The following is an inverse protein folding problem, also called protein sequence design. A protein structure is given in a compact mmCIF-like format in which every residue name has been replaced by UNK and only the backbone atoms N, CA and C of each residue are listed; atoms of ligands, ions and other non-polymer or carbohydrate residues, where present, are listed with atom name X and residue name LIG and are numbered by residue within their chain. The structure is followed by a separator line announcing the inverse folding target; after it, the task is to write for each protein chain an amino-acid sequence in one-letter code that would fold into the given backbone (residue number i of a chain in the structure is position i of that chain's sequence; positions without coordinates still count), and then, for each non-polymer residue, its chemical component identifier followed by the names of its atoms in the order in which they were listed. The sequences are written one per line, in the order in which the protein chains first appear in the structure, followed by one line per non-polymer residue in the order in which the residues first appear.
data_IF_183979099128
#
_entry.id   IF_183979099128
#
_cell.length_a   1.000
_cell.length_b   1.000
_cell.length_c   1.000
_cell.angle_alpha   90.00
_cell.angle_beta   90.00
_cell.angle_gamma   90.00
#
_symmetry.space_group_name_H-M   'P 1'
#
loop_
_entity.id
_entity.type
_entity.pdbx_description
1 polymer ?
#
# COMPACT_ATOMS: atom_id res chain seq x y z
N UNK A 1 30.64 3.01 21.33
CA UNK A 1 31.64 2.18 20.04
C UNK A 1 30.28 2.93 18.77
N UNK A 2 30.08 4.22 17.93
CA UNK A 2 29.00 4.33 17.23
C UNK A 2 29.85 3.85 15.38
N UNK A 3 28.89 3.27 15.04
CA UNK A 3 29.05 2.14 13.97
C UNK A 3 27.68 2.42 13.41
N UNK A 4 27.94 3.15 12.62
CA UNK A 4 26.45 3.20 11.06
C UNK A 4 25.43 3.62 10.99
N UNK A 5 24.93 4.30 10.90
CA UNK A 5 23.78 5.34 10.14
C UNK A 5 24.28 5.46 8.87
N UNK A 6 25.11 5.11 8.43
CA UNK A 6 26.04 5.34 6.83
C UNK A 6 25.99 4.16 6.02
N UNK A 7 25.22 3.26 6.43
CA UNK A 7 24.64 2.09 5.44
C UNK A 7 23.63 2.28 4.40
N UNK A 8 22.70 2.85 4.34
CA UNK A 8 21.49 3.21 4.12
C UNK A 8 22.03 4.48 2.35
N UNK A 9 23.38 4.83 2.57
CA UNK A 9 23.83 5.79 1.76
C UNK A 9 24.09 5.45 0.36
N UNK A 10 24.01 4.43 -0.25
CA UNK A 10 24.82 3.81 -1.14
C UNK A 10 23.45 2.59 -1.69
N UNK A 11 22.67 2.54 -1.24
CA UNK A 11 21.62 1.55 -1.63
C UNK A 11 20.48 2.60 -3.05
N UNK A 12 19.69 1.99 -3.80
CA UNK A 12 18.98 2.36 -4.53
C UNK A 12 17.65 2.58 -3.53
N UNK A 13 16.40 3.73 -4.19
CA UNK A 13 15.95 4.84 -3.14
C UNK A 13 14.72 4.25 -2.80
N UNK A 14 14.50 2.74 -3.33
CA UNK A 14 13.44 1.85 -3.47
C UNK A 14 13.68 0.74 -1.75
N UNK A 15 14.77 0.80 -2.01
CA UNK A 15 15.38 0.01 -0.55
C UNK A 15 15.51 0.88 0.67
N UNK A 16 15.38 1.74 0.60
CA UNK A 16 16.34 2.69 1.67
C UNK A 16 14.39 3.00 2.10
N UNK A 17 13.77 3.23 1.17
CA UNK A 17 12.11 3.13 1.29
C UNK A 17 11.73 2.36 2.47
N UNK A 18 11.69 1.14 1.36
CA UNK A 18 11.11 0.29 2.19
C UNK A 18 11.75 -0.08 3.38
N UNK A 19 12.56 -0.14 3.57
CA UNK A 19 13.42 0.03 5.04
C UNK A 19 13.04 0.70 5.85
N UNK A 20 12.79 2.11 5.77
CA UNK A 20 12.14 3.35 6.64
C UNK A 20 10.56 2.74 7.09
N UNK A 21 10.00 2.38 6.06
CA UNK A 21 8.77 1.85 5.78
C UNK A 21 8.32 0.65 7.00
N UNK A 22 9.28 -0.64 6.85
CA UNK A 22 9.40 -1.67 7.50
C UNK A 22 9.08 -1.10 9.11
N UNK A 23 10.30 -0.40 9.83
CA UNK A 23 10.75 0.31 10.84
C UNK A 23 9.40 1.40 11.39
N UNK A 24 9.34 2.25 10.96
CA UNK A 24 8.82 3.60 10.90
C UNK A 24 6.56 2.74 11.07
N UNK A 25 6.39 2.65 9.55
CA UNK A 25 4.87 2.36 9.52
C UNK A 25 4.18 0.45 10.14
N UNK A 26 5.21 -0.06 10.06
CA UNK A 26 4.96 -1.75 9.84
C UNK A 26 5.48 -2.01 11.21
N UNK A 27 6.55 -1.12 11.93
CA UNK A 27 6.82 -1.60 13.48
C UNK A 27 8.32 -2.71 13.81
N UNK A 28 8.67 -3.63 12.44
CA UNK A 28 9.75 -4.06 13.13
C UNK A 28 11.07 -3.37 13.49
N UNK A 29 11.33 -3.67 14.43
CA UNK A 29 12.58 -3.43 15.22
C UNK A 29 13.83 -3.28 13.89
N UNK A 30 14.30 -2.33 14.06
CA UNK A 30 16.17 -2.08 13.23
C UNK A 30 16.68 -3.02 13.05
N UNK A 31 16.98 -3.90 14.40
CA UNK A 31 18.02 -4.36 14.81
C UNK A 31 17.54 -6.22 14.50
N UNK A 32 15.95 -6.55 13.91
CA UNK A 32 15.86 -6.90 12.89
C UNK A 32 15.49 -7.56 11.79
N UNK A 33 16.25 -6.34 11.43
CA UNK A 33 16.18 -6.21 9.99
C UNK A 33 17.74 -6.03 9.28
N UNK A 34 17.96 -7.29 8.27
CA UNK A 34 19.11 -7.03 7.49
C UNK A 34 19.55 -6.75 5.97
N UNK A 35 19.69 -6.14 5.46
CA UNK A 35 20.17 -5.44 4.34
C UNK A 35 21.50 -6.51 3.78
N UNK A 36 21.17 -6.96 2.25
CA UNK A 36 21.42 -7.21 1.19
C UNK A 36 21.86 -8.90 2.47
N UNK A 37 20.83 -9.66 2.48
CA UNK A 37 21.02 -11.37 2.91
C UNK A 37 21.05 -11.83 2.05
N UNK A 38 21.79 -12.75 2.23
CA UNK A 38 21.96 -14.32 1.46
C UNK A 38 20.84 -15.17 2.11
N UNK A 39 19.98 -15.45 1.39
CA UNK A 39 19.06 -16.33 1.66
C UNK A 39 18.87 -17.45 0.70
N UNK A 40 19.62 -18.51 0.73
CA UNK A 40 19.39 -19.72 -0.31
C UNK A 40 20.55 -18.89 -0.97
N UNK A 41 20.59 -19.37 -1.88
CA UNK A 41 21.64 -18.65 -3.08
C UNK A 41 21.04 -16.96 -4.22
N UNK A 42 19.54 -16.49 -3.42
CA UNK A 42 19.36 -15.18 -3.66
C UNK A 42 19.28 -14.00 -2.58
N UNK A 43 20.42 -13.46 -2.85
CA UNK A 43 20.54 -12.04 -1.67
C UNK A 43 19.23 -11.26 -2.38
N UNK A 44 18.66 -10.83 -1.06
CA UNK A 44 17.11 -10.40 -0.95
C UNK A 44 17.81 -8.77 -0.29
N UNK A 45 17.05 -7.90 -0.70
CA UNK A 45 17.98 -6.73 -0.04
C UNK A 45 17.21 -6.04 1.37
N UNK A 46 16.09 -6.27 1.47
CA UNK A 46 15.89 -6.69 3.35
C UNK A 46 15.48 -7.91 3.57
N UNK A 47 15.88 -8.35 4.76
CA UNK A 47 15.36 -9.56 5.31
C UNK A 47 14.73 -9.08 7.09
N UNK A 48 13.48 -9.94 7.25
CA UNK A 48 13.18 -9.17 8.50
C UNK A 48 12.90 -10.46 9.14
N UNK A 49 14.02 -10.72 10.47
CA UNK A 49 14.03 -12.22 11.43
C UNK A 49 12.92 -12.10 12.41
N UNK A 50 12.48 -12.90 13.04
CA UNK A 50 11.92 -13.51 14.42
C UNK A 50 12.60 -12.11 15.33
N UNK A 51 11.83 -11.68 16.06
CA UNK A 51 12.02 -10.61 17.10
C UNK A 51 13.10 -11.28 18.16
N UNK A 52 14.81 -10.68 18.46
CA UNK A 52 15.53 -10.90 19.14
C UNK A 52 16.09 -12.41 18.63
N UNK A 53 15.78 -12.98 17.54
CA UNK A 53 15.98 -14.10 17.60
C UNK A 53 17.73 -14.24 16.15
N UNK A 54 18.77 -14.82 16.09
CA UNK A 54 19.63 -14.50 15.43
C UNK A 54 19.19 -14.77 14.15
N UNK A 55 20.16 -13.99 13.18
CA UNK A 55 19.87 -13.67 11.90
C UNK A 55 20.26 -14.97 10.97
N UNK A 56 19.90 -15.97 10.98
CA UNK A 56 19.87 -17.38 10.41
C UNK A 56 18.53 -17.75 9.76
N UNK A 57 19.16 -18.36 8.08
CA UNK A 57 17.66 -18.43 7.38
C UNK A 57 16.58 -19.09 8.02
N UNK A 58 16.47 -19.86 8.61
CA UNK A 58 15.12 -20.41 9.31
C UNK A 58 14.57 -19.44 10.61
N UNK A 59 14.52 -18.35 10.82
CA UNK A 59 14.47 -17.07 11.14
C UNK A 59 13.91 -16.18 10.52
N UNK A 60 14.05 -16.02 9.68
CA UNK A 60 13.82 -15.09 8.45
C UNK A 60 12.69 -15.47 7.95
N UNK A 61 11.65 -14.08 8.32
CA UNK A 61 9.82 -13.95 8.11
C UNK A 61 9.53 -13.59 6.87
N UNK A 62 10.57 -12.26 6.18
CA UNK A 62 9.76 -11.29 5.53
C UNK A 62 10.89 -11.59 4.64
N UNK A 63 11.31 -11.68 3.04
CA UNK A 63 12.33 -11.17 2.25
C UNK A 63 11.66 -10.23 1.46
N UNK A 64 12.62 -9.06 1.07
CA UNK A 64 12.32 -8.07 -0.10
C UNK A 64 13.29 -8.14 -1.08
N UNK A 65 12.78 -8.13 -2.52
CA UNK A 65 13.64 -7.74 -3.22
C UNK A 65 13.24 -6.60 -3.97
N UNK A 66 13.75 -4.98 -4.09
CA UNK A 66 13.74 -4.45 -4.94
C UNK A 66 14.84 -4.36 -6.30
N UNK A 67 13.82 -4.04 -7.03
CA UNK A 67 14.16 -4.33 -8.52
C UNK A 67 13.46 -3.25 -9.86
N UNK A 68 14.22 -2.84 -10.36
CA UNK A 68 14.02 -2.23 -11.65
C UNK A 68 13.38 -3.33 -12.88
N UNK A 69 14.60 -4.71 -12.64
CA UNK A 69 13.59 -6.18 -13.61
C UNK A 69 12.33 -6.21 -13.43
N UNK A 70 11.22 -6.77 -14.68
CA UNK A 70 10.12 -7.15 -14.39
C UNK A 70 9.66 -8.17 -13.47
N UNK A 71 8.33 -7.48 -12.94
CA UNK A 71 7.23 -8.17 -11.40
C UNK A 71 7.58 -9.60 -11.52
N UNK A 72 7.56 -10.14 -12.88
CA UNK A 72 7.49 -11.74 -13.25
C UNK A 72 8.92 -12.40 -12.35
N UNK A 73 9.97 -11.66 -13.11
CA UNK A 73 11.43 -12.36 -12.19
C UNK A 73 11.43 -12.10 -11.04
N UNK A 74 11.06 -10.65 -10.54
CA UNK A 74 10.79 -11.38 -8.91
C UNK A 74 9.57 -11.80 -7.92
N UNK A 75 8.87 -11.92 -8.31
CA UNK A 75 7.64 -12.59 -7.74
C UNK A 75 8.02 -14.48 -8.18
N UNK A 76 8.97 -14.99 -9.37
CA UNK A 76 9.52 -16.09 -9.39
C UNK A 76 10.73 -16.24 -8.07
N UNK A 77 11.61 -15.28 -7.79
CA UNK A 77 12.38 -15.72 -6.95
C UNK A 77 12.21 -15.44 -5.92
N UNK A 78 10.67 -14.81 -5.40
CA UNK A 78 10.31 -15.35 -4.52
C UNK A 78 9.49 -16.22 -4.09
N UNK A 79 9.00 -16.94 -4.80
CA UNK A 79 7.85 -18.11 -5.10
C UNK A 79 9.44 -19.46 -4.88
N UNK A 80 10.64 -19.20 -5.57
CA UNK A 80 11.35 -19.82 -5.18
C UNK A 80 12.24 -20.36 -3.19
N UNK A 81 12.11 -19.04 -3.03
CA UNK A 81 12.81 -18.96 -1.61
C UNK A 81 11.28 -19.51 -0.80
N UNK A 82 10.56 -19.28 -1.02
CA UNK A 82 9.21 -20.13 0.10
C UNK A 82 9.19 -21.77 -0.04
N UNK A 83 9.28 -22.18 -1.80
CA UNK A 83 10.00 -23.07 -1.56
C UNK A 83 11.00 -24.14 -0.70
N UNK A 84 11.88 -22.90 -0.68
CA UNK A 84 12.70 -23.77 0.02
C UNK A 84 13.05 -23.18 1.69
N UNK A 85 12.85 -21.91 2.14
CA UNK A 85 12.56 -21.84 3.15
C UNK A 85 11.35 -21.87 4.22
N UNK A 86 10.81 -22.78 5.02
CA UNK A 86 9.51 -22.69 5.51
C UNK A 86 8.99 -22.01 6.71
N UNK A 87 10.33 -21.35 6.95
CA UNK A 87 10.34 -19.74 7.63
C UNK A 87 9.74 -19.02 7.41
N UNK A 88 10.20 -18.73 6.06
CA UNK A 88 9.63 -17.29 5.19
C UNK A 88 7.92 -17.38 5.00
N UNK A 89 7.25 -16.14 5.77
CA UNK A 89 5.94 -16.07 5.79
C UNK A 89 5.17 -15.47 4.40
N UNK A 90 6.36 -14.17 4.31
CA UNK A 90 5.96 -13.39 3.63
C UNK A 90 6.87 -12.25 2.49
N UNK A 91 6.84 -12.57 1.40
CA UNK A 91 7.58 -11.62 0.16
C UNK A 91 7.35 -10.92 -0.89
N UNK A 92 8.06 -9.26 -0.55
CA UNK A 92 8.41 -8.33 -1.15
C UNK A 92 8.62 -8.11 -2.66
N UNK A 93 8.08 -7.34 -3.03
CA UNK A 93 8.81 -6.84 -4.59
C UNK A 93 8.31 -5.79 -4.87
N UNK A 94 9.37 -4.95 -5.30
CA UNK A 94 9.04 -3.30 -4.98
C UNK A 94 9.99 -3.08 -6.15
N UNK A 95 9.40 -2.21 -6.83
CA UNK A 95 9.86 -0.97 -7.61
C UNK A 95 9.29 0.36 -7.39
N UNK A 96 10.08 1.39 -8.30
CA UNK A 96 9.37 2.79 -8.50
C UNK A 96 8.28 2.66 -8.81
N UNK A 97 7.11 2.16 -9.33
CA UNK A 97 6.05 2.05 -9.80
C UNK A 97 5.17 1.71 -9.11
N UNK A 98 5.51 -0.01 -8.79
CA UNK A 98 4.61 -1.12 -8.31
C UNK A 98 4.96 -1.50 -6.95
N UNK A 99 4.32 -2.38 -6.32
CA UNK A 99 4.44 -3.53 -5.45
C UNK A 99 3.67 -4.70 -5.42
N UNK A 100 4.24 -5.58 -5.50
CA UNK A 100 3.60 -6.96 -4.92
C UNK A 100 3.76 -8.20 -3.30
N UNK A 101 2.88 -8.00 -2.65
CA UNK A 101 2.75 -8.86 -1.63
C UNK A 101 2.14 -10.18 -1.57
N UNK A 102 3.22 -11.47 -1.55
CA UNK A 102 2.88 -12.84 -1.63
C UNK A 102 3.16 -13.59 -0.32
N UNK A 103 2.47 -14.11 0.48
CA UNK A 103 1.98 -15.17 1.59
C UNK A 103 2.50 -16.65 0.98
N UNK A 104 3.23 -17.23 1.80
CA UNK A 104 3.19 -18.33 1.56
C UNK A 104 2.37 -19.82 2.84
N UNK A 105 1.94 -20.22 2.25
CA UNK A 105 0.45 -20.82 3.38
C UNK A 105 0.45 -22.15 2.88
N UNK A 106 -0.21 -23.04 3.98
CA UNK A 106 -0.69 -24.94 3.52
C UNK A 106 -1.41 -24.45 2.23
N UNK A 107 -2.06 -23.99 1.97
CA UNK A 107 -2.59 -23.57 0.07
C UNK A 107 -1.46 -23.12 -0.70
N UNK A 108 -0.37 -23.03 -0.59
CA UNK A 108 0.21 -23.12 -1.73
C UNK A 108 0.77 -21.01 -1.85
N UNK A 109 1.41 -20.43 -2.53
CA UNK A 109 2.01 -18.90 -2.59
C UNK A 109 0.77 -18.26 -3.05
N UNK A 110 0.15 -17.29 -2.25
CA UNK A 110 -0.87 -16.22 -2.48
C UNK A 110 -0.73 -15.17 -2.87
N UNK A 111 -1.20 -14.22 -3.62
CA UNK A 111 -1.02 -12.58 -3.76
C UNK A 111 -2.44 -12.66 -2.74
N UNK A 112 -1.39 -10.95 -1.55
CA UNK A 112 -2.21 -10.51 -0.72
C UNK A 112 -2.15 -9.01 -0.96
N UNK A 113 -2.99 -7.97 -0.21
CA UNK A 113 -2.87 -6.99 -0.25
C UNK A 113 -1.84 -6.48 0.34
N UNK A 114 -0.93 -6.49 1.35
CA UNK A 114 -0.12 -5.99 2.00
C UNK A 114 0.79 -7.01 3.11
N UNK A 115 2.03 -6.83 4.28
CA UNK A 115 2.43 -7.51 4.81
C UNK A 115 1.56 -7.00 6.21
N UNK A 116 1.71 -7.80 7.48
CA UNK A 116 0.92 -7.59 8.32
C UNK A 116 2.41 -6.57 9.21
N UNK A 117 1.48 -5.79 10.47
CA UNK A 117 2.41 -5.03 11.40
C UNK A 117 3.12 -6.34 12.20
N UNK A 118 4.63 -6.00 13.06
CA UNK A 118 5.03 -6.59 13.64
C UNK A 118 4.09 -7.19 15.09
N UNK A 119 3.71 -8.01 15.07
CA UNK A 119 2.84 -8.79 15.74
C UNK A 119 1.71 -9.11 15.74
N UNK A 120 1.03 -8.70 14.80
CA UNK A 120 -0.57 -9.19 14.38
C UNK A 120 -0.49 -9.72 12.73
N UNK A 121 -1.47 -9.50 12.63
CA UNK A 121 -2.07 -10.37 10.89
C UNK A 121 -3.06 -9.48 10.36
N UNK A 122 -3.08 -9.22 9.28
CA UNK A 122 -3.98 -8.65 8.21
C UNK A 122 -5.29 -8.45 8.44
N UNK A 123 -5.33 -7.36 9.66
CA UNK A 123 -6.93 -7.28 9.71
C UNK A 123 -7.06 -5.76 9.80
N UNK A 124 -8.39 -5.12 9.82
CA UNK A 124 -9.25 -3.68 9.93
C UNK A 124 -7.99 -3.14 10.92
N UNK A 125 -7.50 -2.61 10.91
CA UNK A 125 -6.97 -1.21 11.67
C UNK A 125 -8.39 -1.14 13.25
N UNK A 126 -7.27 -0.50 14.05
CA UNK A 126 -8.44 0.00 15.09
C UNK A 126 -8.11 1.36 14.74
N UNK A 127 -9.16 2.32 15.00
CA UNK A 127 -8.88 3.73 15.11
C UNK A 127 -7.50 4.49 15.49
N UNK A 128 -7.14 3.81 16.70
CA UNK A 128 -5.80 4.50 17.42
C UNK A 128 -4.51 3.54 16.70
N UNK A 129 -4.87 2.79 15.86
CA UNK A 129 -3.81 2.40 15.26
C UNK A 129 -3.01 3.09 13.96
N UNK A 130 -4.11 4.02 13.40
CA UNK A 130 -4.05 4.57 11.93
C UNK A 130 -2.78 5.97 12.29
N UNK A 131 -1.79 6.03 11.40
CA UNK A 131 -0.65 6.55 11.16
C UNK A 131 -0.45 7.43 10.10
N UNK A 132 -0.11 8.79 10.06
CA UNK A 132 0.65 9.33 8.49
C UNK A 132 1.27 8.39 8.29
N UNK A 133 1.17 8.67 6.78
CA UNK A 133 2.21 7.76 5.83
C UNK A 133 3.48 8.71 5.97
N UNK A 134 4.55 7.91 5.39
CA UNK A 134 5.91 8.37 5.72
C UNK A 134 6.05 9.38 3.83
N UNK A 135 5.74 8.40 3.07
CA UNK A 135 5.38 9.37 2.09
C UNK A 135 3.79 8.79 0.96
N UNK A 136 3.22 9.74 1.64
CA UNK A 136 1.39 9.57 0.99
C UNK A 136 1.54 9.89 -0.51
N UNK A 137 2.63 10.43 -1.37
CA UNK A 137 2.55 10.54 -2.91
C UNK A 137 3.28 9.17 -3.32
N UNK A 138 3.87 8.89 -2.61
CA UNK A 138 4.42 7.25 -3.03
C UNK A 138 3.29 6.34 -3.18
N UNK A 139 2.52 6.04 -2.17
CA UNK A 139 1.20 5.60 -1.97
C UNK A 139 0.38 5.23 -3.54
N UNK A 140 0.12 7.00 -3.38
CA UNK A 140 -0.64 7.74 -4.59
C UNK A 140 -0.61 7.20 -5.86
N UNK A 141 1.26 7.19 -5.71
CA UNK A 141 1.08 6.57 -7.66
C UNK A 141 1.39 4.96 -7.34
N UNK A 142 1.65 3.70 -6.56
CA UNK A 142 1.46 2.65 -6.09
C UNK A 142 0.24 2.80 -6.92
N UNK A 143 -0.91 3.30 -6.33
CA UNK A 143 -2.51 2.85 -6.27
C UNK A 143 -2.83 3.07 -7.80
N UNK A 144 -2.26 3.76 -7.98
CA UNK A 144 -2.46 5.13 -9.72
C UNK A 144 -2.39 4.27 -10.50
N UNK A 145 -0.82 3.37 -10.61
CA UNK A 145 -0.28 2.44 -11.53
C UNK A 145 -0.99 1.17 -11.27
N UNK A 146 -1.27 1.01 -10.78
CA UNK A 146 -2.07 -0.32 -10.17
C UNK A 146 -3.59 -0.27 -10.69
N UNK A 147 -4.02 0.89 -10.21
CA UNK A 147 -6.10 0.97 -11.41
C UNK A 147 -5.69 1.17 -12.91
N UNK A 148 -3.96 1.85 -13.38
CA UNK A 148 -3.79 1.89 -14.79
C UNK A 148 -3.63 0.29 -15.51
N UNK A 149 -2.86 -0.03 -14.65
CA UNK A 149 -2.68 -1.42 -15.29
C UNK A 149 -4.15 -2.67 -15.42
N UNK A 150 -4.72 -2.45 -14.60
CA UNK A 150 -6.10 -3.51 -13.94
C UNK A 150 -7.10 -2.81 -14.62
N UNK A 151 -7.64 -1.70 -14.78
CA UNK A 151 -8.97 -0.92 -15.09
C UNK A 151 -9.48 -0.87 -16.55
N UNK A 152 -8.41 -0.52 -17.17
CA UNK A 152 -8.08 0.36 -19.01
C UNK A 152 -8.90 1.21 -18.63
N UNK A 153 -8.90 2.25 -17.62
CA UNK A 153 -9.25 3.51 -17.32
C UNK A 153 -8.64 4.52 -17.73
N UNK A 154 -9.28 5.59 -18.04
CA UNK A 154 -8.37 7.09 -18.58
C UNK A 154 -7.57 7.51 -17.46
N UNK A 155 -6.56 7.94 -17.13
CA UNK A 155 -6.00 8.54 -16.20
C UNK A 155 -6.79 9.46 -15.33
N UNK A 156 -7.42 10.13 -16.17
CA UNK A 156 -8.71 11.24 -15.95
C UNK A 156 -9.82 10.09 -14.58
N UNK A 157 -9.96 9.11 -15.26
CA UNK A 157 -11.16 8.24 -14.67
C UNK A 157 -10.63 7.73 -13.04
N UNK A 158 -9.32 6.99 -13.88
CA UNK A 158 -8.30 6.52 -12.58
C UNK A 158 -8.76 7.25 -11.16
N UNK A 159 -8.17 8.56 -11.64
CA UNK A 159 -7.97 9.75 -10.60
C UNK A 159 -9.19 10.13 -10.06
N UNK A 160 -10.42 9.77 -10.62
CA UNK A 160 -11.04 10.17 -9.90
C UNK A 160 -11.98 9.06 -8.87
N UNK A 161 -11.57 7.76 -8.90
CA UNK A 161 -11.53 6.70 -8.42
C UNK A 161 -10.78 6.79 -7.28
N UNK A 162 -9.76 7.07 -7.39
CA UNK A 162 -8.76 7.66 -6.20
C UNK A 162 -9.37 8.31 -5.22
N UNK A 163 -9.90 9.60 -6.11
CA UNK A 163 -10.26 10.82 -4.91
C UNK A 163 -11.87 10.41 -4.15
N UNK A 164 -12.77 8.99 -5.22
CA UNK A 164 -13.53 8.65 -4.23
C UNK A 164 -12.95 8.13 -2.89
N UNK A 165 -12.37 6.85 -3.09
CA UNK A 165 -11.93 6.23 -2.13
C UNK A 165 -10.64 7.41 -0.85
N UNK A 166 -10.57 8.31 -1.25
CA UNK A 166 -10.20 9.75 -0.20
C UNK A 166 -11.47 9.73 0.58
N UNK A 167 -11.80 10.10 -0.21
CA UNK A 167 -12.90 10.30 0.67
C UNK A 167 -14.34 9.42 1.55
N UNK A 168 -14.16 8.73 1.33
CA UNK A 168 -15.03 7.20 1.83
C UNK A 168 -14.10 6.87 2.97
N UNK A 169 -12.49 7.00 3.21
CA UNK A 169 -11.79 6.68 4.22
C UNK A 169 -11.72 7.90 5.06
N UNK A 170 -11.63 9.23 4.77
CA UNK A 170 -11.86 10.63 5.39
C UNK A 170 -13.32 10.41 6.00
N UNK A 171 -14.26 10.12 5.48
CA UNK A 171 -15.84 9.93 5.66
C UNK A 171 -15.82 8.80 7.53
N UNK A 172 -14.89 7.97 6.91
CA UNK A 172 -15.11 6.78 7.84
C UNK A 172 -14.47 7.10 9.05
N UNK A 173 -13.11 8.10 9.02
CA UNK A 173 -12.23 8.32 10.04
C UNK A 173 -12.76 9.22 11.10
N UNK A 174 -13.93 9.99 10.31
CA UNK A 174 -14.83 11.15 11.02
C UNK A 174 -15.81 10.32 12.25
N UNK A 175 -16.35 9.23 11.47
CA UNK A 175 -17.44 8.16 12.12
C UNK A 175 -16.48 8.12 13.55
N UNK A 176 -16.87 8.22 14.26
CA UNK A 176 -16.68 8.24 16.34
C UNK A 176 -17.52 6.93 16.04
N UNK A 177 -18.16 6.21 15.61
CA UNK A 177 -18.83 4.69 16.11
C UNK A 177 -17.72 3.80 15.14
N UNK A 178 -17.68 2.66 16.79
CA UNK A 178 -16.89 1.67 17.10
C UNK A 178 -15.09 2.25 17.37
N UNK A 179 -14.52 0.81 17.60
CA UNK A 179 -13.21 0.60 17.83
C UNK A 179 -12.52 0.20 16.79
N UNK A 180 -12.67 -0.20 15.84
CA UNK A 180 -12.18 -0.34 14.35
C UNK A 180 -12.87 0.59 13.35
N UNK A 181 -12.00 0.86 12.58
CA UNK A 181 -12.59 1.04 10.83
C UNK A 181 -13.61 0.36 10.18
N UNK A 182 -14.27 0.99 9.76
CA UNK A 182 -15.13 0.05 8.33
C UNK A 182 -14.30 0.49 7.05
N UNK A 183 -13.18 1.48 6.91
CA UNK A 183 -12.57 0.72 5.82
C UNK A 183 -11.92 0.32 5.69
N UNK A 184 -11.50 -1.02 5.17
CA UNK A 184 -10.11 -2.00 5.38
C UNK A 184 -10.63 -3.29 4.27
N UNK A 185 -9.93 -3.73 4.19
CA UNK A 185 -9.92 -5.25 3.81
C UNK A 185 -9.18 -6.03 4.62
N UNK A 186 -9.61 -7.31 4.90
CA UNK A 186 -9.64 -8.71 5.79
C UNK A 186 -8.92 -9.18 4.80
N UNK A 187 -7.86 -10.21 5.15
CA UNK A 187 -6.96 -11.28 4.26
C UNK A 187 -8.22 -12.36 3.96
N UNK A 188 -8.94 -12.56 4.87
CA UNK A 188 -9.59 -13.88 4.25
C UNK A 188 -10.82 -13.24 2.67
N UNK A 189 -11.05 -11.88 2.82
CA UNK A 189 -12.13 -11.55 1.90
C UNK A 189 -11.30 -11.12 0.50
N UNK A 190 -9.43 -10.54 0.70
CA UNK A 190 -9.00 -10.59 -0.01
C UNK A 190 -8.97 -11.89 -0.64
N UNK A 191 -8.52 -13.30 -0.42
CA UNK A 191 -8.08 -13.93 -1.03
C UNK A 191 -9.10 -14.37 -1.66
N UNK A 192 -10.70 -14.35 -1.25
CA UNK A 192 -11.74 -14.62 -1.97
C UNK A 192 -11.91 -14.09 -2.87
N UNK A 193 -11.47 -12.62 -3.03
CA UNK A 193 -11.68 -11.91 -4.04
C UNK A 193 -10.94 -12.56 -5.49
N UNK A 194 -9.67 -12.64 -5.18
CA UNK A 194 -8.77 -13.50 -5.79
C UNK A 194 -8.94 -14.81 -6.63
N UNK A 195 -10.05 -15.50 -6.00
CA UNK A 195 -10.50 -16.59 -6.28
C UNK A 195 -11.58 -16.62 -6.63
N UNK A 196 -12.25 -15.30 -7.04
CA UNK A 196 -13.70 -15.31 -7.78
C UNK A 196 -14.41 -14.80 -7.01
N UNK A 197 -14.68 -15.50 -5.33
CA UNK A 197 -15.92 -15.40 -4.73
C UNK A 197 -16.25 -14.31 -3.83
N UNK A 198 -17.48 -14.21 -3.79
CA UNK A 198 -18.32 -13.28 -3.61
C UNK A 198 -18.23 -13.15 -1.84
N UNK A 199 -18.21 -11.63 -1.61
CA UNK A 199 -18.01 -11.32 0.00
C UNK A 199 -18.90 -10.05 0.58
N UNK A 200 -18.56 -9.76 1.82
CA UNK A 200 -19.49 -8.45 1.88
C UNK A 200 -18.32 -7.53 1.92
N UNK A 201 -17.44 -7.14 1.56
CA UNK A 201 -16.02 -5.83 1.42
C UNK A 201 -16.53 -5.14 0.48
N UNK A 202 -17.02 -5.04 -0.99
CA UNK A 202 -18.00 -4.36 -1.69
C UNK A 202 -18.80 -3.66 -1.06
N UNK A 203 -19.56 -4.32 -0.24
CA UNK A 203 -21.14 -3.64 0.14
C UNK A 203 -20.72 -2.58 1.31
N UNK A 204 -19.83 -3.48 2.07
CA UNK A 204 -19.21 -2.31 3.02
C UNK A 204 -18.68 -0.78 2.85
N UNK A 205 -17.83 -1.41 1.55
CA UNK A 205 -17.22 0.83 1.14
C UNK A 205 -18.43 1.18 0.37
N UNK A 206 -18.94 0.36 -0.16
CA UNK A 206 -20.26 1.28 -0.86
C UNK A 206 -21.17 1.79 -0.02
N UNK A 207 -21.29 1.14 1.12
CA UNK A 207 -22.43 1.78 2.18
C UNK A 207 -21.81 3.34 3.09
N UNK A 208 -19.96 3.20 3.20
CA UNK A 208 -19.48 4.16 3.79
C UNK A 208 -19.34 5.23 2.45
N UNK A 209 -19.34 4.69 1.00
CA UNK A 209 -19.90 5.69 0.10
C UNK A 209 -20.78 6.55 -0.30
N UNK A 210 -21.95 5.82 0.26
CA UNK A 210 -23.34 6.56 0.51
C UNK A 210 -23.01 7.70 1.70
N UNK A 211 -22.47 7.35 2.94
CA UNK A 211 -22.58 8.41 4.00
C UNK A 211 -21.49 9.64 3.82
N UNK A 212 -20.69 9.14 2.78
CA UNK A 212 -19.66 10.10 2.40
C UNK A 212 -20.15 11.05 0.99
N UNK A 213 -20.69 10.64 0.49
CA UNK A 213 -21.98 11.75 -0.83
C UNK A 213 -22.93 12.31 0.30
N UNK A 214 -23.41 11.85 0.91
CA UNK A 214 -24.27 12.84 1.87
C UNK A 214 -23.85 13.77 2.90
N UNK A 215 -22.13 13.69 2.98
CA UNK A 215 -21.19 14.79 3.56
C UNK A 215 -20.52 15.58 2.42
N UNK A 216 -20.83 15.13 1.47
CA UNK A 216 -19.75 15.82 0.43
C UNK A 216 -20.62 16.25 -0.69
N UNK A 217 -21.88 16.30 -0.32
CA UNK A 217 -22.92 16.54 -1.37
C UNK A 217 -22.56 17.99 -2.56
N UNK A 218 -22.03 18.89 -2.47
CA UNK A 218 -21.11 19.71 -3.01
C UNK A 218 -20.06 18.90 -4.08
N UNK A 219 -19.07 18.16 -3.52
CA UNK A 219 -18.71 17.06 -4.45
C UNK A 219 -18.91 16.38 -5.35
N UNK A 220 -20.14 14.95 -4.95
CA UNK A 220 -20.46 13.92 -5.27
C UNK A 220 -22.08 13.99 -6.06
N UNK A 221 -22.48 13.17 -7.33
CA UNK A 221 -23.72 13.20 -7.56
C UNK A 221 -24.18 12.24 -6.70
N UNK A 222 -25.68 12.64 -6.55
CA UNK A 222 -26.65 11.30 -6.13
C UNK A 222 -26.18 9.87 -6.79
N UNK A 223 -26.13 9.71 -7.98
CA UNK A 223 -26.33 8.54 -8.71
C UNK A 223 -24.29 7.83 -8.99
N UNK A 224 -23.65 8.60 -8.11
CA UNK A 224 -22.27 8.55 -8.36
C UNK A 224 -21.57 6.87 -8.05
N UNK A 225 -21.23 5.99 -7.95
CA UNK A 225 -20.78 4.69 -8.30
C UNK A 225 -19.10 4.83 -7.80
N UNK A 226 -18.52 3.57 -7.65
CA UNK A 226 -16.95 2.75 -7.37
C UNK A 226 -17.03 2.03 -8.55
N UNK A 227 -16.31 2.40 -9.60
CA UNK A 227 -16.20 1.76 -11.16
C UNK A 227 -15.03 1.29 -10.73
N UNK A 228 -14.65 0.29 -10.07
CA UNK A 228 -13.29 -0.45 -10.11
C UNK A 228 -13.44 -1.77 -10.05
N UNK A 229 -12.91 -2.91 -10.49
CA UNK A 229 -13.23 -4.27 -10.05
C UNK A 229 -12.85 -4.37 -8.74
N UNK A 230 -13.32 -5.64 -8.24
CA UNK A 230 -13.14 -5.92 -6.88
C UNK A 230 -12.19 -6.36 -6.27
N UNK A 231 -11.10 -6.76 -7.25
CA UNK A 231 -9.47 -7.19 -7.07
C UNK A 231 -8.54 -5.69 -6.72
N UNK A 232 -9.10 -4.81 -7.37
CA UNK A 232 -8.44 -3.54 -7.92
C UNK A 232 -8.93 -2.36 -6.68
N UNK A 233 -10.18 -2.43 -6.44
CA UNK A 233 -10.71 -1.91 -5.00
C UNK A 233 -10.18 -2.41 -3.53
N UNK A 234 -10.11 -4.08 -3.92
CA UNK A 234 -9.30 -4.60 -2.28
C UNK A 234 -8.05 -4.33 -2.13
N UNK A 235 -7.26 -3.87 -3.39
CA UNK A 235 -6.02 -3.49 -3.59
C UNK A 235 -5.60 -2.24 -3.21
N UNK A 236 -6.25 -1.06 -3.90
CA UNK A 236 -5.92 0.21 -3.10
C UNK A 236 -6.94 0.43 -1.61
N UNK A 237 -7.85 -0.44 -1.27
CA UNK A 237 -8.06 -0.19 0.06
C UNK A 237 -7.36 -0.97 1.22
N UNK A 238 -6.79 -1.73 0.81
CA UNK A 238 -5.81 -2.52 1.55
C UNK A 238 -4.40 -1.53 1.67
N UNK A 239 -4.05 -0.59 1.07
CA UNK A 239 -3.39 -0.18 1.17
C UNK A 239 -3.19 1.11 1.46
N UNK A 240 -4.36 1.85 1.92
CA UNK A 240 -4.76 3.09 2.31
C UNK A 240 -5.31 2.46 4.19
N UNK A 241 -5.84 1.57 4.20
CA UNK A 241 -6.28 1.62 5.33
C UNK A 241 -5.73 1.99 6.91
N UNK A 242 -4.39 1.48 6.75
CA UNK A 242 -3.70 1.88 7.86
C UNK A 242 -2.93 3.40 8.32
N UNK A 243 -3.68 4.07 7.25
CA UNK A 243 -3.41 5.52 7.23
C UNK A 243 -4.42 6.74 7.18
N UNK A 244 -3.27 7.40 8.03
CA UNK A 244 -4.43 8.41 8.83
C UNK A 244 -4.59 9.90 8.15
N UNK A 245 -5.81 10.29 7.24
CA UNK A 245 -6.31 11.04 6.63
C UNK A 245 -6.56 12.48 6.68
N UNK A 246 -7.38 12.30 7.96
CA UNK A 246 -7.81 13.21 9.05
C UNK A 246 -7.28 13.76 9.67
N UNK A 247 -5.72 13.15 10.25
CA UNK A 247 -5.45 13.81 11.21
C UNK A 247 -4.02 14.56 11.10
N UNK A 248 -3.66 14.09 9.43
CA UNK A 248 -2.44 14.58 9.36
C UNK A 248 -2.17 15.97 9.27
N UNK A 249 -1.13 16.62 10.08
CA UNK A 249 -0.67 17.95 10.04
C UNK A 249 -1.20 18.66 8.75
N UNK A 250 -2.13 20.38 9.28
CA UNK A 250 -2.41 21.02 8.44
C UNK A 250 -1.38 20.86 7.24
N UNK A 251 -0.12 21.16 7.14
CA UNK A 251 0.93 21.19 6.06
C UNK A 251 1.19 20.17 5.28
N UNK A 252 0.69 18.85 5.87
CA UNK A 252 1.17 17.56 4.87
C UNK A 252 -0.34 17.04 3.83
N UNK A 253 -1.40 17.56 4.47
CA UNK A 253 -2.90 17.28 4.03
C UNK A 253 -2.75 18.22 2.87
N UNK A 254 -2.18 19.34 2.62
CA UNK A 254 -2.18 20.40 1.81
C UNK A 254 -1.39 20.29 0.57
N UNK A 255 0.15 19.89 0.97
CA UNK A 255 0.90 19.87 -0.24
C UNK A 255 0.89 18.25 -1.20
N UNK A 256 0.51 17.09 0.01
CA UNK A 256 0.69 16.52 -0.87
C UNK A 256 -0.83 15.91 -1.85
N UNK A 257 -1.97 16.35 -1.15
CA UNK A 257 -2.89 15.87 -1.70
C UNK A 257 -3.02 17.16 -3.07
N UNK A 258 -2.69 18.14 -2.60
CA UNK A 258 -2.82 19.79 -3.51
C UNK A 258 -1.80 19.06 -4.65
N UNK A 259 -0.51 19.00 -4.57
CA UNK A 259 0.31 18.46 -5.56
C UNK A 259 -0.20 16.97 -6.57
N UNK A 260 -0.67 16.10 -5.64
CA UNK A 260 -1.06 15.15 -6.73
C UNK A 260 -1.95 15.23 -7.59
N UNK A 261 -3.26 16.04 -7.04
CA UNK A 261 -4.49 16.78 -7.45
C UNK A 261 -3.69 17.50 -8.69
N UNK A 262 -3.17 18.93 -8.42
CA UNK A 262 -2.58 19.54 -9.58
C UNK A 262 -1.46 19.01 -10.74
N UNK A 263 -1.05 17.69 -10.09
CA UNK A 263 -0.14 16.94 -10.84
C UNK A 263 -0.99 16.41 -11.85
N UNK A 264 -2.28 16.09 -11.57
CA UNK A 264 -3.15 15.18 -12.66
C UNK A 264 -3.89 15.99 -13.38
N UNK A 265 -4.30 17.44 -12.59
CA UNK A 265 -4.99 18.39 -13.46
C UNK A 265 -3.78 19.16 -14.52
N UNK A 266 -2.63 18.68 -14.53
CA UNK A 266 -1.74 19.40 -15.55
C UNK A 266 -1.06 18.44 -16.07
N UNK A 267 -1.55 17.36 -16.02
CA UNK A 267 -1.47 16.34 -17.33
C UNK A 267 -2.74 16.36 -18.15
N UNK A 268 -3.68 16.86 -17.99
CA UNK A 268 -4.91 16.89 -18.58
C UNK A 268 -4.79 18.18 -19.00
N UNK A 269 -4.49 19.45 -18.72
CA UNK A 269 -3.89 20.44 -19.44
C UNK A 269 -2.67 21.27 -20.23
N UNK A 270 -2.62 19.85 -20.93
CA UNK A 270 -1.55 19.41 -22.13
C UNK A 270 -2.15 20.20 -23.54
N UNK A 271 -3.36 20.55 -23.16
CA UNK A 271 -4.24 21.92 -23.89
C UNK A 271 -4.80 22.55 -23.51
N UNK A 272 -4.56 24.44 -23.61
CA UNK A 272 -5.00 25.39 -23.70
C UNK A 272 -4.10 26.06 -22.27
N UNK A 273 -3.72 26.71 -21.84
CA UNK A 273 -3.73 27.69 -21.92
C UNK A 273 -2.86 28.98 -22.30
N UNK A 274 -3.40 29.98 -23.32
CA UNK A 274 -2.45 30.78 -23.63
C UNK A 274 -2.36 31.91 -22.58
N UNK A 275 -1.27 32.30 -22.10
CA UNK A 275 -1.26 33.69 -21.32
C UNK A 275 -1.87 34.55 -21.32
N UNK A 276 -2.45 35.44 -20.79
CA UNK A 276 -2.97 36.64 -20.64
C UNK A 276 -1.97 37.74 -19.93
N UNK A 277 -1.72 38.39 -20.98
CA UNK A 277 -0.06 39.79 -20.79
C UNK A 277 -1.41 40.41 -19.79
N UNK A 278 -0.46 40.90 -18.67
CA UNK A 278 -0.34 41.75 -17.44
C UNK A 278 -0.44 43.38 -18.39
N UNK A 279 -1.14 44.05 -18.60
CA UNK A 279 -1.09 45.80 -18.73
C UNK A 279 -0.98 46.13 -17.56
#
# INVERSE_FOLDING_TARGET
MQIKLGQFNKNSSEKQFLGEQLVKEYGYDKNDIEANYLLGDVTVDLAVFVEGQPHIQSNCLIAAITSEKDKDEGSNKLKKLFAEFPGLEFGIWYDEDNILYLRSSSTGINEVYNIPKKGRTLNLPKRQELKEALELGKIFHIIHNHIYANEGLSTQEGFNEILKLLFIKIQDEKDTDGIQVKFGILEDEYTQIMNGKKNDFRNRIEALFEAAKKQFSDVFNKNETINLKDSTLAFVVGQLQYFNLSKSKRDVKGAAFQKFIYAHQRGSRGQFFYARPHN
#
